data_IF_802456773465
#
_entry.id   IF_802456773465
#
_cell.length_a   1.000
_cell.length_b   1.000
_cell.length_c   1.000
_cell.angle_alpha   90.00
_cell.angle_beta   90.00
_cell.angle_gamma   90.00
#
_symmetry.space_group_name_H-M   'P 1'
#
loop_
_entity.id
_entity.type
_entity.pdbx_description
1 polymer ?
#
# COMPACT_ATOMS: atom_id res chain seq x y z
N UNK A 1 -6.53 7.41 28.87
CA UNK A 1 -7.18 7.35 27.41
C UNK A 1 -7.46 6.32 27.47
N UNK A 2 -8.41 6.24 26.53
CA UNK A 2 -9.92 5.05 25.96
C UNK A 2 -8.68 4.81 24.35
N UNK A 3 -9.15 3.25 24.86
CA UNK A 3 -8.75 2.53 23.71
C UNK A 3 -9.87 2.43 22.48
N UNK A 4 -9.63 2.92 21.71
CA UNK A 4 -10.50 2.55 20.48
C UNK A 4 -10.73 1.21 19.88
N UNK A 5 -11.26 0.64 20.30
CA UNK A 5 -11.11 -0.85 20.38
C UNK A 5 -12.93 -1.08 19.82
N UNK A 6 -12.23 -1.30 18.14
CA UNK A 6 -13.59 -1.59 17.32
C UNK A 6 -13.54 -2.89 16.63
N UNK A 7 -13.91 -3.69 18.05
CA UNK A 7 -13.50 -5.65 17.36
C UNK A 7 -14.92 -5.67 16.98
N UNK A 8 -15.40 -5.79 15.53
CA UNK A 8 -16.56 -6.38 14.89
C UNK A 8 -16.03 -8.03 15.05
N UNK A 9 -17.48 -7.95 16.42
CA UNK A 9 -17.55 -9.27 16.32
C UNK A 9 -18.46 -10.04 15.22
N UNK A 10 -17.35 -10.71 14.53
CA UNK A 10 -18.15 -11.81 13.62
C UNK A 10 -18.97 -12.91 14.55
N UNK A 11 -19.87 -13.23 14.38
CA UNK A 11 -20.51 -13.98 14.78
C UNK A 11 -20.77 -14.80 13.55
N UNK A 12 -20.06 -15.68 14.34
CA UNK A 12 -20.21 -17.63 13.38
C UNK A 12 -21.64 -17.69 13.15
N UNK A 13 -22.80 -16.49 12.64
CA UNK A 13 -24.25 -17.28 12.52
C UNK A 13 -24.33 -18.59 11.93
N UNK A 14 -24.82 -19.62 12.34
CA UNK A 14 -25.21 -21.06 11.29
C UNK A 14 -26.74 -20.16 10.85
N UNK A 15 -27.29 -20.98 9.90
CA UNK A 15 -28.21 -20.98 9.36
C UNK A 15 -28.91 -19.40 8.19
N UNK A 16 -29.34 -19.49 7.18
CA UNK A 16 -30.30 -19.97 6.62
C UNK A 16 -30.14 -20.06 4.90
N UNK A 17 -30.72 -21.15 4.85
CA UNK A 17 -30.68 -21.81 2.94
C UNK A 17 -31.26 -21.03 2.44
N UNK A 18 -31.24 -20.04 1.49
CA UNK A 18 -31.51 -19.53 0.37
C UNK A 18 -30.60 -18.31 0.11
N UNK A 19 -29.79 -18.70 -0.54
CA UNK A 19 -29.16 -17.13 -1.68
C UNK A 19 -28.19 -18.06 -2.44
N UNK A 20 -29.15 -18.37 -3.98
CA UNK A 20 -29.27 -18.80 -5.00
C UNK A 20 -28.13 -19.23 -5.96
N UNK A 21 -27.37 -19.86 -6.16
CA UNK A 21 -26.55 -20.71 -7.10
C UNK A 21 -25.91 -19.49 -7.94
N UNK A 22 -25.39 -18.42 -7.42
CA UNK A 22 -24.63 -17.60 -8.55
C UNK A 22 -24.38 -16.51 -7.34
N UNK A 23 -22.99 -17.31 -7.26
CA UNK A 23 -21.61 -16.51 -6.42
C UNK A 23 -20.85 -14.96 -7.03
N UNK A 24 -20.38 -14.41 -6.37
CA UNK A 24 -19.75 -13.24 -6.72
C UNK A 24 -19.53 -12.78 -8.20
N UNK A 25 -19.80 -12.17 -8.76
CA UNK A 25 -19.55 -12.46 -10.47
C UNK A 25 -18.17 -11.45 -10.50
N UNK A 26 -18.02 -10.18 -10.00
CA UNK A 26 -17.05 -9.48 -9.66
C UNK A 26 -17.01 -8.68 -8.73
N UNK A 27 -15.43 -8.90 -8.12
CA UNK A 27 -14.88 -7.72 -6.59
C UNK A 27 -13.98 -7.08 -7.03
N UNK A 28 -14.41 -6.01 -6.64
CA UNK A 28 -13.33 -4.65 -6.77
C UNK A 28 -12.92 -4.46 -5.64
N UNK A 29 -11.69 -5.06 -5.40
CA UNK A 29 -10.45 -4.85 -3.73
C UNK A 29 -9.75 -3.47 -3.97
N UNK A 30 -8.97 -2.99 -3.04
CA UNK A 30 -8.45 -1.98 -3.04
C UNK A 30 -7.10 -2.31 -2.19
N UNK A 31 -6.03 -1.92 -2.27
CA UNK A 31 -4.58 -2.31 -1.06
C UNK A 31 -4.74 -1.29 0.41
N UNK A 32 -5.12 -2.25 1.35
CA UNK A 32 -5.18 -1.44 2.59
C UNK A 32 -4.18 -1.52 3.73
N UNK A 33 -3.25 -2.44 2.88
CA UNK A 33 -2.57 -2.13 4.08
C UNK A 33 -2.30 -3.54 4.82
N UNK A 34 -0.97 -3.18 5.92
CA UNK A 34 -1.13 -3.78 6.91
C UNK A 34 -2.06 -3.49 8.23
N UNK A 35 -2.36 -3.97 9.18
CA UNK A 35 -2.73 -2.93 10.37
C UNK A 35 -2.09 -2.31 11.38
N UNK A 36 -0.52 -2.47 11.64
CA UNK A 36 0.32 -1.74 11.78
C UNK A 36 1.68 -0.99 10.54
N UNK A 37 1.69 0.10 11.01
CA UNK A 37 2.69 1.11 9.83
C UNK A 37 3.86 1.04 10.55
N UNK A 38 5.17 0.56 9.99
CA UNK A 38 6.29 0.60 9.94
C UNK A 38 7.05 1.44 9.35
N UNK A 39 8.21 2.20 9.50
CA UNK A 39 9.01 3.31 8.70
C UNK A 39 9.39 2.70 7.84
N UNK A 40 9.49 1.82 7.47
CA UNK A 40 10.14 1.05 6.14
C UNK A 40 9.67 -0.71 5.54
N UNK A 41 7.68 -0.20 5.42
CA UNK A 41 6.97 -1.55 5.17
C UNK A 41 7.00 -1.18 3.54
N UNK A 42 7.83 -1.72 2.91
CA UNK A 42 7.17 -2.16 1.00
C UNK A 42 6.17 -2.91 1.22
N UNK A 43 4.93 -2.09 0.49
CA UNK A 43 3.56 -2.50 -0.19
C UNK A 43 3.29 -3.23 -1.24
N UNK A 44 3.13 -4.51 -0.86
CA UNK A 44 3.36 -5.49 -2.94
C UNK A 44 2.41 -5.05 -3.40
N UNK A 45 3.01 -4.81 -4.66
CA UNK A 45 2.43 -4.53 -5.66
C UNK A 45 2.04 -5.44 -6.45
N UNK A 46 0.81 -5.41 -6.73
CA UNK A 46 0.15 -6.28 -7.65
C UNK A 46 0.49 -6.49 -9.56
N UNK A 47 1.78 -7.00 -9.96
CA UNK A 47 2.20 -6.82 -11.01
C UNK A 47 1.23 -7.55 -12.46
N UNK A 48 0.85 -8.93 -12.09
CA UNK A 48 -0.26 -9.84 -13.51
C UNK A 48 -1.66 -9.91 -12.44
N UNK A 49 -2.06 -9.11 -13.33
CA UNK A 49 -3.94 -9.16 -12.88
C UNK A 49 -4.22 -10.85 -12.78
N UNK A 50 -4.14 -11.52 -13.90
CA UNK A 50 -4.47 -12.85 -14.08
C UNK A 50 -3.79 -13.81 -12.81
N UNK A 51 -2.58 -13.70 -13.03
CA UNK A 51 -1.90 -14.57 -11.53
C UNK A 51 -2.92 -14.33 -9.97
N UNK A 52 -3.14 -12.45 -9.59
CA UNK A 52 -3.70 -11.96 -8.98
C UNK A 52 -5.13 -12.84 -8.66
N UNK A 53 -6.19 -12.56 -9.63
CA UNK A 53 -7.20 -13.23 -9.84
C UNK A 53 -6.90 -14.70 -9.62
N UNK A 54 -6.21 -15.60 -9.89
CA UNK A 54 -6.09 -17.03 -9.62
C UNK A 54 -5.89 -17.44 -8.37
N UNK A 55 -4.74 -16.44 -7.78
CA UNK A 55 -4.05 -16.05 -6.55
C UNK A 55 -5.56 -15.91 -5.10
N UNK A 56 -6.25 -15.22 -5.53
CA UNK A 56 -7.55 -14.21 -4.74
C UNK A 56 -8.59 -15.55 -4.79
N UNK A 57 -8.98 -15.86 -5.43
CA UNK A 57 -9.49 -16.96 -5.84
C UNK A 57 -9.57 -18.44 -4.66
N UNK A 58 -8.08 -19.17 -4.73
CA UNK A 58 -8.48 -19.97 -4.23
C UNK A 58 -7.47 -19.19 -2.53
N UNK A 59 -7.19 -18.30 -2.09
CA UNK A 59 -6.94 -17.86 -0.72
C UNK A 59 -8.41 -17.24 -0.29
N UNK A 60 -9.66 -16.79 -0.72
CA UNK A 60 -10.96 -16.66 0.06
C UNK A 60 -12.20 -17.11 -0.68
N UNK A 61 -12.05 -18.38 -1.19
CA UNK A 61 -12.88 -19.30 -1.80
C UNK A 61 -13.89 -19.45 -0.74
N UNK A 62 -14.91 -19.23 -0.40
CA UNK A 62 -16.10 -19.65 0.07
C UNK A 62 -16.14 -18.66 1.33
N UNK A 63 -15.64 -17.42 0.85
CA UNK A 63 -15.86 -16.20 2.21
C UNK A 63 -17.14 -15.61 1.58
N UNK A 64 -17.71 -14.94 2.47
CA UNK A 64 -19.44 -13.95 2.06
C UNK A 64 -18.55 -12.79 2.65
N UNK A 65 -18.60 -12.25 1.54
CA UNK A 65 -18.49 -10.38 1.34
C UNK A 65 -19.32 -9.76 1.16
N UNK A 66 -18.72 -8.23 1.62
CA UNK A 66 -19.84 -7.33 1.69
C UNK A 66 -18.78 -6.07 2.07
N UNK A 67 -19.71 -4.59 0.41
CA UNK A 67 -18.96 -3.64 0.49
C UNK A 67 -18.23 -2.95 1.71
N UNK A 68 -17.10 -2.68 2.17
CA UNK A 68 -16.43 -2.69 3.14
C UNK A 68 -15.88 -3.33 3.80
N UNK A 69 -15.63 -4.42 3.27
CA UNK A 69 -15.30 -5.84 4.57
C UNK A 69 -13.51 -5.68 3.56
N UNK A 70 -12.65 -6.40 4.62
CA UNK A 70 -11.30 -6.33 4.95
C UNK A 70 -10.86 -8.13 4.27
N UNK A 71 -10.34 -8.13 3.46
CA UNK A 71 -9.40 -9.59 3.14
C UNK A 71 -8.41 -9.78 3.49
N UNK A 72 -7.78 -10.74 4.56
CA UNK A 72 -6.51 -10.59 4.55
C UNK A 72 -5.85 -11.91 4.04
N UNK A 73 -4.72 -11.12 3.46
CA UNK A 73 -3.60 -12.33 2.82
C UNK A 73 -2.93 -13.13 4.28
N UNK A 74 -3.15 -14.57 3.86
CA UNK A 74 -2.30 -15.33 5.03
C UNK A 74 -0.89 -16.04 4.21
N UNK A 75 -0.85 -15.42 2.97
CA UNK A 75 0.17 -16.81 2.67
C UNK A 75 1.31 -16.19 1.89
N UNK A 76 1.35 -15.20 0.95
CA UNK A 76 2.17 -14.55 0.36
C UNK A 76 2.94 -13.22 1.05
N UNK A 77 1.90 -12.28 1.41
CA UNK A 77 2.08 -10.97 2.28
C UNK A 77 1.16 -11.68 3.54
N UNK A 78 1.73 -12.47 4.58
CA UNK A 78 0.70 -12.12 5.93
C UNK A 78 0.27 -11.30 6.58
N UNK A 79 -1.05 -10.96 6.77
CA UNK A 79 -1.67 -9.88 7.60
C UNK A 79 -1.76 -8.96 6.84
N UNK A 80 -1.22 -8.59 4.92
CA UNK A 80 -1.74 -8.00 4.19
C UNK A 80 -3.53 -7.50 4.16
N UNK A 81 -3.78 -6.77 4.03
CA UNK A 81 -5.36 -6.48 3.83
C UNK A 81 -5.42 -5.91 2.85
N UNK A 82 -7.02 -6.34 2.14
CA UNK A 82 -7.59 -5.55 1.30
C UNK A 82 -8.54 -5.21 1.34
N UNK A 83 -8.96 -4.05 1.11
CA UNK A 83 -10.73 -3.66 1.01
C UNK A 83 -11.56 -3.69 0.18
N UNK A 84 -12.53 -4.15 0.48
CA UNK A 84 -13.72 -4.16 -0.56
C UNK A 84 -14.25 -3.32 -0.93
N UNK A 85 -14.14 -2.32 -1.98
CA UNK A 85 -14.81 -1.24 -2.25
C UNK A 85 -16.31 -1.74 -3.01
N UNK A 86 -16.38 -2.47 -3.84
CA UNK A 86 -17.68 -3.23 -4.66
C UNK A 86 -18.03 -4.49 -5.26
N UNK A 87 -19.01 -4.86 -4.61
CA UNK A 87 -19.51 -6.35 -5.01
C UNK A 87 -20.34 -6.65 -6.43
N UNK A 88 -20.87 -7.09 -6.76
CA UNK A 88 -21.61 -7.61 -7.83
C UNK A 88 -21.89 -9.30 -7.70
N UNK A 89 -23.00 -9.85 -7.48
CA UNK A 89 -23.97 -9.45 -6.43
C UNK A 89 -23.47 -9.25 -4.94
N UNK A 90 -24.09 -8.28 -4.35
CA UNK A 90 -23.93 -7.43 -2.69
C UNK A 90 -24.18 -9.23 -1.71
N UNK A 91 -23.39 -9.33 -0.83
CA UNK A 91 -23.37 -10.48 0.18
C UNK A 91 -23.63 -11.88 -0.51
N UNK A 92 -22.55 -11.71 -1.66
CA UNK A 92 -22.14 -12.99 -2.34
C UNK A 92 -20.76 -13.89 -1.64
N UNK A 93 -20.88 -14.92 -2.03
CA UNK A 93 -19.82 -15.77 -1.95
C UNK A 93 -18.60 -15.85 -2.47
N UNK A 94 -17.61 -15.82 -2.72
CA UNK A 94 -16.72 -15.53 -3.74
C UNK A 94 -16.18 -17.20 -3.77
N UNK A 95 -16.24 -17.51 -5.55
CA UNK A 95 -15.64 -18.79 -6.13
C UNK A 95 -15.09 -18.59 -6.54
N UNK A 96 -14.95 -19.81 -7.92
CA UNK A 96 -13.89 -20.20 -8.98
C UNK A 96 -13.98 -19.15 -9.98
N UNK A 97 -15.57 -18.96 -10.05
CA UNK A 97 -15.24 -18.06 -11.23
C UNK A 97 -15.76 -16.58 -10.86
N UNK A 98 -15.20 -16.19 -9.73
CA UNK A 98 -15.00 -14.91 -9.33
C UNK A 98 -13.89 -13.83 -10.31
N UNK A 99 -13.94 -12.87 -10.45
CA UNK A 99 -13.66 -11.95 -11.13
C UNK A 99 -12.89 -10.91 -10.53
N UNK A 100 -12.00 -10.75 -10.41
CA UNK A 100 -10.99 -9.79 -9.06
C UNK A 100 -10.58 -8.60 -10.11
N UNK A 101 -10.80 -7.53 -9.34
CA UNK A 101 -10.60 -6.09 -9.84
C UNK A 101 -9.74 -5.03 -8.99
N UNK A 102 -8.61 -4.80 -9.23
CA UNK A 102 -7.63 -4.39 -8.43
C UNK A 102 -7.56 -2.92 -8.56
N UNK A 103 -7.71 -1.90 -7.47
CA UNK A 103 -7.59 -0.87 -7.82
C UNK A 103 -5.96 -0.27 -6.99
N UNK A 104 -5.15 0.36 -7.86
CA UNK A 104 -4.09 0.96 -7.18
C UNK A 104 -3.91 1.67 -6.45
N UNK A 105 -2.26 1.73 -5.74
CA UNK A 105 -2.53 2.70 -4.10
C UNK A 105 -2.90 4.01 -4.72
N UNK A 106 -3.41 4.17 -3.37
CA UNK A 106 -3.62 5.76 -3.23
C UNK A 106 -1.77 6.55 -3.52
N UNK A 107 -1.55 7.04 -4.03
CA UNK A 107 -0.27 7.81 -4.74
C UNK A 107 0.50 8.47 -3.07
N UNK A 108 0.01 8.20 -2.09
CA UNK A 108 -0.05 8.87 -0.58
C UNK A 108 0.50 7.26 -0.18
N UNK A 109 0.34 6.25 -0.42
CA UNK A 109 0.66 4.95 0.28
C UNK A 109 1.91 4.30 0.11
N UNK A 110 2.61 4.53 -0.74
CA UNK A 110 3.98 3.76 -0.98
C UNK A 110 5.13 4.85 -0.48
N UNK A 111 5.37 6.15 -0.29
CA UNK A 111 5.98 6.64 -0.08
C UNK A 111 5.80 6.53 1.44
N UNK A 112 6.71 6.18 2.29
CA UNK A 112 6.46 6.91 3.84
C UNK A 112 6.99 7.63 3.76
N UNK A 113 5.65 8.65 4.88
CA UNK A 113 6.32 10.43 4.68
C UNK A 113 7.27 10.16 5.88
N UNK A 114 8.49 10.27 5.28
CA UNK A 114 9.93 10.35 6.16
C UNK A 114 9.35 11.57 6.78
N UNK A 115 8.65 11.66 8.04
CA UNK A 115 8.69 13.12 8.93
C UNK A 115 10.05 13.25 9.42
N UNK A 116 10.97 13.77 8.77
CA UNK A 116 12.63 13.75 9.28
C UNK A 116 12.65 15.33 9.25
N UNK A 117 12.11 15.43 10.56
CA UNK A 117 12.21 16.80 11.47
C UNK A 117 13.84 17.94 11.00
N UNK A 118 14.69 17.19 9.93
CA UNK A 118 16.01 17.76 9.67
C UNK A 118 15.89 18.32 8.62
N UNK A 119 16.31 19.81 8.77
CA UNK A 119 16.32 20.75 7.67
C UNK A 119 18.05 20.72 7.74
N UNK A 120 18.14 21.83 6.37
CA UNK A 120 19.68 22.27 6.68
C UNK A 120 19.94 23.38 7.70
N UNK A 121 19.26 23.72 8.00
CA UNK A 121 19.11 24.92 9.36
C UNK A 121 19.52 23.55 10.29
N UNK A 122 19.64 22.16 10.72
CA UNK A 122 20.27 21.18 11.82
C UNK A 122 21.49 21.19 11.57
N UNK A 123 21.70 21.36 10.54
CA UNK A 123 23.14 20.66 10.11
C UNK A 123 24.90 22.02 10.27
N UNK A 124 25.24 21.89 11.00
CA UNK A 124 26.32 23.16 11.56
C UNK A 124 27.39 23.00 10.66
N UNK A 125 27.71 24.52 10.45
CA UNK A 125 28.85 24.13 9.61
C UNK A 125 28.57 23.91 7.98
N UNK A 126 30.22 23.10 7.06
CA UNK A 126 29.65 22.72 6.20
C UNK A 126 29.02 23.74 5.15
N UNK A 127 29.45 24.96 4.87
CA UNK A 127 28.26 25.94 3.98
C UNK A 127 28.89 25.50 2.53
N UNK A 128 30.07 25.07 2.04
CA UNK A 128 30.59 24.99 1.04
C UNK A 128 29.75 23.49 0.58
N UNK A 129 29.43 22.57 1.37
CA UNK A 129 28.85 21.54 1.28
C UNK A 129 27.31 21.52 0.99
N UNK A 130 26.41 22.61 1.73
CA UNK A 130 25.25 23.14 1.66
C UNK A 130 24.96 23.79 0.50
N UNK A 131 25.94 25.12 -0.33
CA UNK A 131 25.51 25.30 -1.04
C UNK A 131 25.08 24.25 -2.21
N UNK A 132 26.70 23.36 -2.38
CA UNK A 132 26.33 22.53 -3.59
C UNK A 132 25.43 21.19 -3.64
N UNK A 133 24.64 21.13 -2.38
CA UNK A 133 23.24 20.23 -1.71
C UNK A 133 22.30 20.99 -2.64
N UNK A 134 22.08 22.20 -2.13
CA UNK A 134 21.23 23.24 -2.92
C UNK A 134 20.94 23.45 -4.19
N UNK A 135 21.96 22.67 -4.93
CA UNK A 135 22.20 22.62 -6.37
C UNK A 135 21.24 21.66 -6.88
N UNK A 136 21.40 20.30 -5.88
CA UNK A 136 20.83 18.97 -6.29
C UNK A 136 19.27 19.34 -6.07
N UNK A 137 18.97 20.00 -4.79
CA UNK A 137 17.72 20.01 -4.56
C UNK A 137 16.83 21.44 -5.67
N UNK A 138 17.81 22.22 -6.38
CA UNK A 138 16.70 22.68 -7.46
C UNK A 138 16.87 22.04 -8.94
N UNK A 139 17.76 20.96 -9.14
CA UNK A 139 18.06 20.06 -9.66
C UNK A 139 16.24 19.28 -10.10
N UNK A 140 16.43 18.62 -8.38
CA UNK A 140 15.15 17.69 -8.43
C UNK A 140 13.64 18.11 -8.45
N UNK A 141 13.63 19.93 -8.05
CA UNK A 141 12.62 20.70 -7.79
C UNK A 141 12.17 20.66 -9.35
N UNK A 142 12.95 21.24 -10.58
CA UNK A 142 12.84 21.74 -11.82
C UNK A 142 14.17 21.14 -12.46
N UNK A 143 13.95 19.70 -12.68
CA UNK A 143 15.03 19.21 -13.87
C UNK A 143 14.97 19.52 -15.66
N UNK A 144 13.91 20.15 -15.81
CA UNK A 144 13.93 20.95 -17.18
C UNK A 144 14.89 22.13 -17.38
N UNK A 145 15.09 22.76 -16.21
CA UNK A 145 15.80 23.99 -16.21
C UNK A 145 17.46 23.36 -16.38
N UNK A 146 17.62 21.94 -16.27
CA UNK A 146 19.00 21.97 -16.54
C UNK A 146 19.64 21.12 -17.39
N UNK A 147 18.57 21.15 -18.52
CA UNK A 147 19.18 20.72 -20.04
C UNK A 147 19.50 19.05 -19.98
N UNK A 148 20.10 18.76 -20.52
CA UNK A 148 20.39 17.25 -20.99
C UNK A 148 21.59 16.99 -20.23
N UNK A 149 22.16 17.59 -19.27
CA UNK A 149 23.27 17.11 -18.74
C UNK A 149 23.38 17.35 -17.04
N UNK A 150 23.16 16.53 -16.34
CA UNK A 150 23.18 16.47 -14.96
C UNK A 150 24.07 14.90 -14.79
N UNK A 151 24.82 15.48 -13.39
CA UNK A 151 25.90 14.54 -12.85
C UNK A 151 24.76 13.43 -11.76
N UNK A 152 24.39 12.28 -12.35
CA UNK A 152 23.70 11.48 -11.65
C UNK A 152 24.12 11.14 -10.27
N UNK A 153 25.74 10.89 -9.44
CA UNK A 153 26.21 10.76 -8.89
C UNK A 153 26.91 11.27 -7.91
N UNK A 154 26.42 11.48 -6.52
CA UNK A 154 27.13 12.66 -5.69
C UNK A 154 27.60 11.88 -4.60
N UNK A 155 28.94 11.98 -4.80
CA UNK A 155 30.36 11.55 -3.28
C UNK A 155 30.23 12.67 -2.60
N UNK A 156 30.05 12.11 -1.42
CA UNK A 156 30.15 12.92 -0.07
C UNK A 156 31.45 12.16 0.62
N UNK A 157 32.41 13.30 1.03
CA UNK A 157 33.59 12.55 1.62
C UNK A 157 34.02 13.62 2.83
N UNK A 158 35.06 12.84 3.71
CA UNK A 158 35.14 13.23 4.85
C UNK A 158 35.76 12.92 6.08
N UNK A 159 36.34 13.38 6.99
CA UNK A 159 36.75 12.31 8.11
C UNK A 159 35.21 12.05 8.91
N UNK A 160 35.17 11.23 9.57
CA UNK A 160 33.94 10.49 10.96
C UNK A 160 33.77 11.72 11.54
N UNK A 161 32.13 11.77 11.81
CA UNK A 161 31.85 12.45 12.77
C UNK A 161 31.33 13.74 11.98
N UNK A 162 31.55 14.10 10.86
CA UNK A 162 31.41 15.07 10.06
C UNK A 162 29.78 15.71 9.75
N UNK A 163 28.97 14.73 9.91
CA UNK A 163 27.79 14.63 8.83
C UNK A 163 28.32 15.08 7.38
#
# INVERSE_FOLDING_TARGET
MRAKQRVNNKKSGKCSSTAKDNGAKTVTVKPAGYPLKGMFHEYPETSELDVFEFYAREQWNGFIIKKGDYLFDRRMFPDFAFRIIDVDPENSEIGKNTKFMVEDYDADFLVPDMKTDTSFKNIIGQNKAKKKCKLIEKYLSNPRKFGKWAPKNILFHGPSGTG
#
